data_IF_895786571515
#
_entry.id   IF_895786571515
#
_cell.length_a   1.000
_cell.length_b   1.000
_cell.length_c   1.000
_cell.angle_alpha   90.00
_cell.angle_beta   90.00
_cell.angle_gamma   90.00
#
_symmetry.space_group_name_H-M   'P 1'
#
loop_
_entity.id
_entity.type
_entity.pdbx_description
1 polymer ?
#
# COMPACT_ATOMS: atom_id res chain seq x y z
N UNK A 1 2.55 26.03 -16.44
CA UNK A 1 1.14 26.11 -16.72
C UNK A 1 0.80 24.49 -15.97
N UNK A 2 -0.16 24.77 -14.93
CA UNK A 2 -0.57 23.57 -14.04
C UNK A 2 -1.64 22.83 -14.88
N UNK A 3 -1.33 21.85 -14.80
CA UNK A 3 -2.15 20.78 -15.72
C UNK A 3 -3.58 20.66 -14.50
N UNK A 4 -4.69 20.21 -15.79
CA UNK A 4 -5.77 20.39 -14.96
C UNK A 4 -5.46 19.86 -13.32
N UNK A 5 -6.57 20.07 -12.33
CA UNK A 5 -6.13 19.47 -11.14
C UNK A 5 -7.03 17.91 -11.28
N UNK A 6 -6.59 16.81 -11.23
CA UNK A 6 -7.21 15.64 -11.06
C UNK A 6 -8.46 15.70 -10.13
N UNK A 7 -9.50 15.85 -10.74
CA UNK A 7 -10.39 16.11 -9.65
C UNK A 7 -10.93 14.70 -9.25
N UNK A 8 -10.09 14.24 -8.25
CA UNK A 8 -10.25 13.00 -7.37
C UNK A 8 -11.77 13.16 -7.09
N UNK A 9 -12.43 11.74 -7.10
CA UNK A 9 -13.59 11.52 -7.26
C UNK A 9 -14.01 10.88 -5.58
N UNK A 10 -15.10 11.44 -4.78
CA UNK A 10 -15.26 11.30 -3.67
C UNK A 10 -15.03 9.92 -3.31
N UNK A 11 -15.71 9.19 -4.29
CA UNK A 11 -15.54 7.25 -3.86
C UNK A 11 -14.44 6.82 -3.78
N UNK A 12 -12.99 7.26 -4.83
CA UNK A 12 -12.16 6.55 -4.81
C UNK A 12 -11.37 7.03 -3.54
N UNK A 13 -11.55 8.24 -3.22
CA UNK A 13 -11.03 8.74 -1.82
C UNK A 13 -11.58 7.94 -0.78
N UNK A 14 -13.02 7.65 -0.56
CA UNK A 14 -13.45 7.30 0.39
C UNK A 14 -12.88 5.29 0.36
N UNK A 15 -12.67 4.90 -0.66
CA UNK A 15 -12.16 3.50 -1.44
C UNK A 15 -10.79 3.38 -0.22
N UNK A 16 -10.25 4.64 -1.02
CA UNK A 16 -8.67 4.75 -0.09
C UNK A 16 -8.56 4.81 1.42
N UNK A 17 -9.25 5.88 2.07
CA UNK A 17 -9.33 6.14 3.45
C UNK A 17 -10.40 4.86 4.13
N UNK A 18 -10.67 3.97 3.44
CA UNK A 18 -11.28 2.62 4.16
C UNK A 18 -10.31 1.65 3.90
N UNK A 19 -10.05 1.67 2.83
CA UNK A 19 -8.24 0.65 3.03
C UNK A 19 -7.29 1.12 3.66
N UNK A 20 -7.24 2.48 4.13
CA UNK A 20 -6.08 2.76 5.26
C UNK A 20 -6.35 2.38 6.61
N UNK A 21 -7.93 2.83 6.84
CA UNK A 21 -8.02 2.68 7.84
C UNK A 21 -8.11 1.54 8.89
N UNK A 22 -7.08 0.33 9.36
CA UNK A 22 -6.82 -0.78 9.93
C UNK A 22 -5.16 -0.53 10.36
N UNK A 23 -5.40 -0.53 12.07
CA UNK A 23 -4.00 -0.23 12.74
C UNK A 23 -2.89 -1.16 11.66
N UNK A 24 -2.59 -2.38 11.31
CA UNK A 24 -1.75 -2.89 10.35
C UNK A 24 -1.53 -2.63 9.16
N UNK A 25 -2.66 -1.72 8.31
CA UNK A 25 -2.32 -1.18 7.14
C UNK A 25 -2.04 0.22 7.19
N UNK A 26 -2.13 1.16 8.25
CA UNK A 26 -1.37 2.11 8.44
C UNK A 26 -0.03 2.10 9.27
N UNK A 27 0.42 1.17 9.48
CA UNK A 27 1.82 0.93 9.74
C UNK A 27 2.67 0.32 8.56
N UNK A 28 2.38 -0.90 7.83
CA UNK A 28 2.55 -1.08 6.30
C UNK A 28 2.83 0.28 5.80
N UNK A 29 2.29 1.47 5.40
CA UNK A 29 2.14 2.42 4.83
C UNK A 29 3.18 3.21 5.51
N UNK A 30 3.27 3.41 6.74
CA UNK A 30 4.53 4.01 7.22
C UNK A 30 5.67 3.51 7.03
N UNK A 31 6.28 2.47 6.75
CA UNK A 31 6.86 1.17 6.62
C UNK A 31 7.63 1.43 4.78
N UNK A 32 6.42 1.54 4.30
CA UNK A 32 6.71 1.64 2.76
C UNK A 32 6.75 3.43 2.51
N UNK A 33 7.16 4.09 3.33
CA UNK A 33 7.48 5.15 3.25
C UNK A 33 8.73 5.65 3.24
N UNK A 34 9.19 4.53 3.98
CA UNK A 34 10.76 4.60 4.12
C UNK A 34 11.56 3.48 3.64
N UNK A 35 10.96 2.48 2.99
CA UNK A 35 11.47 1.91 1.77
C UNK A 35 10.47 0.68 1.01
N UNK A 36 11.03 0.18 0.44
CA UNK A 36 10.26 -0.69 -0.45
C UNK A 36 10.87 -2.10 0.26
N UNK A 37 9.59 -2.76 0.45
CA UNK A 37 9.57 -3.92 1.36
C UNK A 37 9.25 -5.26 0.50
N UNK A 38 9.24 -6.24 0.89
CA UNK A 38 8.81 -7.88 1.08
C UNK A 38 7.71 -8.26 1.71
N UNK A 39 6.99 -9.33 1.28
CA UNK A 39 6.24 -9.60 2.46
C UNK A 39 6.72 -9.99 3.35
N UNK A 40 7.75 -10.73 3.72
CA UNK A 40 8.48 -11.51 4.73
C UNK A 40 8.92 -10.17 5.71
N UNK A 41 9.72 -9.51 4.92
CA UNK A 41 10.13 -7.98 5.72
C UNK A 41 8.98 -7.52 6.83
N UNK A 42 8.20 -7.44 5.99
CA UNK A 42 6.66 -6.90 6.76
C UNK A 42 6.07 -8.25 7.74
N UNK A 43 6.20 -8.96 7.86
CA UNK A 43 5.74 -10.63 8.25
C UNK A 43 6.80 -10.34 9.68
N UNK A 44 7.88 -10.01 9.51
CA UNK A 44 8.97 -9.93 10.51
C UNK A 44 9.38 -8.91 11.26
N UNK A 45 8.92 -7.56 11.11
CA UNK A 45 8.65 -6.41 11.06
C UNK A 45 7.35 -6.58 12.40
N UNK A 46 6.00 -6.98 11.56
CA UNK A 46 5.33 -6.67 12.56
C UNK A 46 4.95 -7.39 13.25
N UNK A 47 5.77 -9.04 13.15
CA UNK A 47 5.05 -10.02 14.48
C UNK A 47 3.85 -10.45 13.93
N UNK A 48 3.28 -10.27 12.51
CA UNK A 48 1.88 -11.17 12.21
C UNK A 48 2.26 -11.84 11.22
N UNK A 49 1.44 -12.66 10.79
CA UNK A 49 1.83 -14.39 9.56
C UNK A 49 1.35 -13.74 8.31
N UNK A 50 2.34 -14.33 7.51
CA UNK A 50 2.59 -13.99 6.18
C UNK A 50 1.02 -13.93 5.24
N UNK A 51 0.07 -14.79 5.94
CA UNK A 51 -1.38 -15.09 5.35
C UNK A 51 -1.99 -13.75 5.73
N UNK A 52 -1.52 -13.47 7.16
CA UNK A 52 -2.17 -11.93 7.22
C UNK A 52 -1.72 -10.31 6.57
N UNK A 53 -0.74 -10.75 6.47
CA UNK A 53 0.24 -9.47 5.95
C UNK A 53 -0.29 -9.53 4.10
N UNK A 54 -0.27 -10.63 3.95
CA UNK A 54 -0.62 -11.10 2.45
C UNK A 54 -2.10 -10.12 1.75
N UNK A 55 -3.00 -10.91 2.78
CA UNK A 55 -4.39 -10.77 2.77
C UNK A 55 -4.53 -8.46 2.89
N UNK A 56 -3.57 -7.94 3.74
CA UNK A 56 -3.61 -6.07 4.05
C UNK A 56 -3.04 -5.83 2.76
N UNK A 57 -1.62 -6.85 2.08
CA UNK A 57 -1.21 -6.28 0.98
C UNK A 57 -2.01 -5.84 -0.09
N UNK A 58 -2.66 -6.97 -0.68
CA UNK A 58 -3.78 -7.04 -1.42
C UNK A 58 -4.64 -6.32 -1.36
N UNK A 59 -5.48 -5.95 0.23
CA UNK A 59 -6.33 -5.02 -0.25
C UNK A 59 -5.93 -3.14 -0.47
N UNK A 60 -4.84 -3.14 -0.09
CA UNK A 60 -4.02 -2.15 0.09
C UNK A 60 -3.77 -2.04 -1.68
N UNK A 61 -3.18 -2.61 -2.37
CA UNK A 61 -3.21 -2.54 -3.80
C UNK A 61 -4.47 -2.44 -4.86
N UNK A 62 -5.39 -3.30 -4.23
CA UNK A 62 -7.14 -3.13 -4.92
C UNK A 62 -6.81 -1.45 -4.81
N UNK A 63 -6.83 -1.18 -3.90
CA UNK A 63 -7.42 0.46 -3.44
C UNK A 63 -6.03 1.59 -3.52
N UNK A 64 -5.42 1.06 -4.62
CA UNK A 64 -4.15 1.82 -5.13
C UNK A 64 -3.33 2.63 -4.42
N UNK A 65 -3.57 2.09 -3.34
CA UNK A 65 -2.64 3.04 -1.99
C UNK A 65 -1.20 2.07 -1.94
N UNK A 66 -1.02 1.54 -2.66
CA UNK A 66 0.77 0.15 -2.75
C UNK A 66 0.85 -0.11 -3.89
N UNK A 67 1.98 0.13 -4.69
CA UNK A 67 2.04 -1.02 -5.89
C UNK A 67 3.21 -2.39 -5.48
N UNK A 68 2.51 -3.20 -6.49
CA UNK A 68 3.41 -4.66 -6.47
C UNK A 68 4.26 -4.67 -7.58
N UNK A 69 6.15 -4.86 -7.54
CA UNK A 69 6.88 -5.01 -8.21
C UNK A 69 7.61 -6.47 -7.95
N UNK A 70 7.36 -7.61 -8.99
CA UNK A 70 8.29 -8.07 -9.28
C UNK A 70 10.20 -8.07 -9.67
N UNK A 71 11.33 -8.10 -8.50
CA UNK A 71 12.38 -7.77 -8.80
C UNK A 71 13.42 -8.91 -8.26
N UNK A 72 13.67 -10.13 -9.78
CA UNK A 72 14.18 -11.37 -9.67
C UNK A 72 13.90 -12.11 -9.28
N UNK A 73 13.80 -12.80 -8.14
CA UNK A 73 12.86 -14.13 -7.03
C UNK A 73 12.18 -13.23 -6.15
N UNK A 74 12.16 -11.78 -6.19
CA UNK A 74 11.40 -11.48 -5.01
C UNK A 74 10.12 -10.45 -5.61
N UNK A 75 9.42 -10.37 -4.71
CA UNK A 75 7.98 -9.38 -4.89
C UNK A 75 8.67 -8.21 -3.81
N UNK A 76 8.54 -6.69 -4.44
CA UNK A 76 8.53 -5.86 -3.63
C UNK A 76 7.04 -4.99 -3.26
N UNK A 77 7.05 -4.36 -2.87
CA UNK A 77 5.59 -3.61 -2.26
C UNK A 77 6.39 -2.02 -1.74
N UNK A 78 5.74 -1.08 -2.21
CA UNK A 78 5.55 0.61 -2.21
C UNK A 78 5.07 1.46 -2.55
N UNK A 79 4.77 2.55 -2.23
CA UNK A 79 3.81 3.71 -1.87
C UNK A 79 3.81 3.82 -3.33
N UNK A 80 2.63 4.48 -3.65
CA UNK A 80 2.16 4.41 -4.81
C UNK A 80 2.49 5.65 -5.49
N UNK A 81 3.41 6.29 -6.50
CA UNK A 81 3.86 7.31 -6.66
C UNK A 81 2.63 8.22 -7.31
N UNK A 82 1.90 8.03 -7.41
CA UNK A 82 0.62 8.68 -7.52
C UNK A 82 -0.15 9.40 -6.58
N UNK A 83 0.08 8.84 -5.54
CA UNK A 83 -0.64 8.40 -3.83
C UNK A 83 -2.11 7.42 -4.11
N UNK A 84 -2.78 7.83 -3.17
CA UNK A 84 -4.13 7.21 -3.14
C UNK A 84 -4.57 8.00 -3.69
N UNK A 85 -5.42 7.59 -5.30
CA UNK A 85 -6.15 8.05 -6.26
C UNK A 85 -5.35 8.97 -7.17
#
# INVERSE_FOLDING_TARGET
MAGPLQTLSFDSVIAALKAAGETTRLRILALLGEAELTVKDLTAILGQSQPRISRHLKLMSEAGLIDRYPEGAWVFYRLTERGAV
#
